data_IF_621396902062
#
_entry.id   IF_621396902062
#
_cell.length_a   1.000
_cell.length_b   1.000
_cell.length_c   1.000
_cell.angle_alpha   90.00
_cell.angle_beta   90.00
_cell.angle_gamma   90.00
#
_symmetry.space_group_name_H-M   'P 1'
#
loop_
_entity.id
_entity.type
_entity.pdbx_description
1 polymer ?
#
# COMPACT_ATOMS: atom_id res chain seq x y z
N UNK A 1 -2.87 -13.85 -9.02
CA UNK A 1 -2.56 -13.24 -7.53
C UNK A 1 -4.22 -12.90 -7.01
N UNK A 2 -4.92 -14.19 -6.33
CA UNK A 2 -6.39 -13.56 -5.97
C UNK A 2 -6.96 -14.07 -7.34
N UNK A 3 -8.19 -12.83 -7.23
CA UNK A 3 -9.03 -12.36 -8.70
C UNK A 3 -7.67 -12.10 -9.48
N UNK A 4 -6.57 -11.75 -9.49
CA UNK A 4 -6.22 -10.44 -10.93
C UNK A 4 -5.16 -11.49 -11.85
N UNK A 5 -5.55 -11.57 -12.84
CA UNK A 5 -4.36 -12.42 -13.65
C UNK A 5 -3.08 -11.04 -14.59
N UNK A 6 -2.03 -11.42 -13.61
CA UNK A 6 -0.62 -10.46 -14.16
C UNK A 6 -0.01 -11.59 -15.18
N UNK A 7 0.63 -10.52 -15.87
CA UNK A 7 1.03 -10.63 -16.91
C UNK A 7 2.86 -10.69 -16.57
N UNK A 8 3.17 -10.19 -15.65
CA UNK A 8 4.70 -10.01 -15.32
C UNK A 8 4.56 -9.73 -13.66
N UNK A 9 5.67 -9.65 -12.95
CA UNK A 9 5.70 -10.24 -11.75
C UNK A 9 6.20 -9.04 -11.17
N UNK A 10 6.37 -7.63 -12.08
CA UNK A 10 7.38 -6.72 -11.40
C UNK A 10 6.31 -5.48 -11.09
N UNK A 11 6.12 -5.26 -9.44
CA UNK A 11 4.77 -4.55 -8.83
C UNK A 11 5.35 -3.22 -8.60
N UNK A 12 4.92 -1.70 -8.45
CA UNK A 12 5.37 -0.59 -8.14
C UNK A 12 4.87 -0.99 -6.76
N UNK A 13 5.63 -0.41 -5.95
CA UNK A 13 5.74 0.06 -4.49
C UNK A 13 5.00 0.91 -4.11
N UNK A 14 4.15 1.13 -3.01
CA UNK A 14 3.63 2.41 -2.17
C UNK A 14 4.84 2.99 -1.94
N UNK A 15 4.79 4.37 -2.87
CA UNK A 15 5.77 5.65 -2.35
C UNK A 15 4.95 6.98 -2.41
N UNK A 16 5.23 7.43 -0.88
CA UNK A 16 4.48 8.80 -0.66
C UNK A 16 5.51 9.75 -0.97
N UNK A 17 4.44 10.73 -1.72
CA UNK A 17 5.01 11.66 -2.54
C UNK A 17 4.62 12.85 -2.37
N UNK A 18 4.05 13.34 -1.14
CA UNK A 18 3.74 14.61 -0.51
C UNK A 18 3.35 15.37 -1.40
N UNK A 19 2.32 14.57 -2.47
CA UNK A 19 1.79 16.23 -3.49
C UNK A 19 0.33 16.24 -3.14
N UNK A 20 -0.67 15.95 -1.99
CA UNK A 20 -1.30 16.31 -1.64
C UNK A 20 -2.20 17.95 -1.22
N UNK A 21 -3.50 18.19 -1.72
CA UNK A 21 -3.75 19.61 -0.90
C UNK A 21 -4.23 19.30 -0.27
N UNK A 22 -4.23 19.93 1.32
CA UNK A 22 -5.28 19.28 2.31
C UNK A 22 -5.77 17.94 2.54
N UNK A 23 -4.55 17.11 2.31
CA UNK A 23 -5.14 15.70 2.21
C UNK A 23 -5.77 14.93 0.86
N UNK A 24 -6.14 15.78 -0.10
CA UNK A 24 -6.83 15.82 -1.63
C UNK A 24 -6.29 15.25 -2.17
N UNK A 25 -6.32 14.23 -2.54
CA UNK A 25 -5.26 13.62 -4.16
C UNK A 25 -5.36 14.74 -5.40
N UNK A 26 -4.52 15.00 -6.04
CA UNK A 26 -4.36 15.87 -7.08
C UNK A 26 -4.31 15.23 -8.37
N UNK A 27 -4.60 16.21 -9.71
CA UNK A 27 -4.74 15.53 -10.60
C UNK A 27 -3.94 14.91 -11.29
N UNK A 28 -2.72 15.49 -11.00
CA UNK A 28 -0.85 15.11 -11.61
C UNK A 28 -0.70 13.43 -11.08
N UNK A 29 -1.62 12.92 -10.09
CA UNK A 29 -1.39 11.93 -9.75
C UNK A 29 -2.26 10.89 -10.98
N UNK A 30 -2.94 11.30 -11.69
CA UNK A 30 -3.57 10.58 -13.08
C UNK A 30 -2.56 10.05 -13.54
N UNK A 31 -1.29 11.08 -14.08
CA UNK A 31 -0.88 11.13 -14.82
C UNK A 31 0.63 10.32 -14.30
N UNK A 32 0.70 10.39 -12.75
CA UNK A 32 2.23 9.47 -12.12
C UNK A 32 1.61 8.17 -12.47
N UNK A 33 0.29 7.80 -11.91
CA UNK A 33 0.02 6.45 -12.02
C UNK A 33 -0.17 5.90 -13.44
N UNK A 34 -0.75 6.32 -14.34
CA UNK A 34 -0.76 6.03 -15.48
C UNK A 34 0.01 5.78 -16.37
N UNK A 35 1.75 7.12 -16.33
CA UNK A 35 3.32 6.39 -16.64
C UNK A 35 3.92 5.24 -16.47
N UNK A 36 3.09 4.60 -15.25
CA UNK A 36 3.66 3.59 -14.44
C UNK A 36 2.94 2.32 -14.99
N UNK A 37 1.51 2.55 -16.01
CA UNK A 37 0.89 1.45 -16.33
C UNK A 37 1.60 0.93 -17.17
N UNK A 38 1.48 -1.01 -16.68
CA UNK A 38 1.70 -1.42 -17.47
C UNK A 38 0.87 -2.66 -17.97
N UNK A 39 1.16 -3.49 -19.14
CA UNK A 39 -0.08 -4.55 -19.36
C UNK A 39 -0.35 -5.60 -18.17
N UNK A 40 -1.03 -5.93 -17.16
CA UNK A 40 -0.63 -7.12 -16.68
C UNK A 40 0.04 -7.33 -15.44
N UNK A 41 0.79 -5.88 -15.10
CA UNK A 41 0.97 -5.55 -13.94
C UNK A 41 0.34 -5.23 -12.72
N UNK A 42 0.80 -4.49 -11.34
CA UNK A 42 0.02 -4.57 -10.37
C UNK A 42 0.94 -3.54 -9.73
N UNK A 43 0.05 -1.95 -9.37
CA UNK A 43 0.26 -0.99 -8.85
C UNK A 43 -0.30 -0.92 -7.93
N UNK A 44 0.64 -0.37 -6.27
CA UNK A 44 -0.11 -0.18 -5.34
C UNK A 44 0.46 1.48 -4.92
N UNK A 45 -0.46 2.01 -4.73
CA UNK A 45 -1.02 3.46 -4.68
C UNK A 45 -0.08 3.67 -3.37
N UNK A 46 0.36 5.62 -2.91
CA UNK A 46 1.32 5.63 -1.70
C UNK A 46 0.19 5.68 -0.71
N UNK A 47 1.07 5.76 0.69
CA UNK A 47 0.14 5.38 1.82
C UNK A 47 -1.13 6.63 1.85
N UNK A 48 -2.29 5.84 1.75
CA UNK A 48 -3.34 6.64 2.39
C UNK A 48 -3.86 6.89 3.31
N UNK A 49 -3.78 7.92 4.46
CA UNK A 49 -4.22 8.10 5.35
C UNK A 49 -5.83 8.01 5.72
N UNK A 50 -5.85 7.28 6.93
CA UNK A 50 -7.31 6.09 7.21
C UNK A 50 -8.52 7.23 7.96
N UNK A 51 -7.88 7.98 8.36
CA UNK A 51 -8.38 9.08 9.43
C UNK A 51 -7.84 9.83 9.74
N UNK A 52 -8.38 11.47 10.39
CA UNK A 52 -7.30 12.33 10.59
C UNK A 52 -6.69 12.75 11.21
N UNK A 53 -6.80 12.14 12.59
CA UNK A 53 -5.66 11.91 13.64
C UNK A 53 -5.15 10.84 13.48
N UNK A 54 -5.10 10.06 12.77
CA UNK A 54 -3.46 9.44 12.41
C UNK A 54 -2.89 9.49 11.21
N UNK A 55 -3.19 10.68 10.55
CA UNK A 55 -2.65 10.95 9.34
C UNK A 55 -1.93 12.30 9.40
N UNK A 56 -2.08 12.91 10.90
CA UNK A 56 -0.92 13.63 11.58
C UNK A 56 0.99 12.93 11.40
N UNK A 57 1.40 13.66 10.76
CA UNK A 57 2.61 13.32 10.55
C UNK A 57 3.56 13.61 9.14
N UNK A 58 2.59 13.30 8.38
CA UNK A 58 3.20 13.54 6.79
C UNK A 58 3.09 14.96 6.61
N UNK A 59 3.26 16.14 5.92
CA UNK A 59 3.14 16.93 5.20
C UNK A 59 2.41 16.61 3.60
N UNK A 60 1.35 17.06 3.10
CA UNK A 60 0.66 16.59 1.85
C UNK A 60 0.62 15.35 1.23
N UNK A 61 0.46 14.39 2.28
CA UNK A 61 -0.12 13.37 2.15
C UNK A 61 -1.68 12.90 1.39
N UNK A 62 -1.67 11.86 1.04
CA UNK A 62 -3.26 11.64 0.73
C UNK A 62 -4.17 10.83 1.72
N UNK A 63 -5.36 11.66 2.17
CA UNK A 63 -6.53 10.82 2.96
C UNK A 63 -7.51 9.97 1.52
N UNK A 64 -8.36 9.16 2.65
CA UNK A 64 -9.13 8.66 2.08
C UNK A 64 -10.44 8.38 3.11
N UNK A 65 -10.81 9.37 4.06
CA UNK A 65 -11.84 9.85 5.29
C UNK A 65 -12.89 10.32 4.66
N UNK A 66 -12.43 11.17 4.17
CA UNK A 66 -14.03 12.22 3.47
C UNK A 66 -14.61 11.39 2.30
N UNK A 67 -15.71 12.51 1.86
CA UNK A 67 -16.11 11.99 0.36
C UNK A 67 -15.52 12.41 -0.84
N UNK A 68 -15.17 13.86 -0.64
CA UNK A 68 -13.99 14.58 -1.06
C UNK A 68 -12.48 13.86 -1.67
N UNK A 69 -12.23 13.21 -1.04
CA UNK A 69 -10.76 12.56 -0.74
C UNK A 69 -11.16 11.04 -1.64
N UNK A 70 -12.03 10.45 -1.52
CA UNK A 70 -12.85 9.20 -2.10
C UNK A 70 -13.58 9.74 -3.90
N UNK A 71 -13.62 10.72 -3.96
CA UNK A 71 -14.24 11.15 -4.99
C UNK A 71 -13.45 11.74 -5.92
N UNK A 72 -12.38 12.14 -5.64
CA UNK A 72 -10.69 12.75 -6.40
C UNK A 72 -10.19 11.06 -6.84
N UNK A 73 -10.00 10.31 -5.62
CA UNK A 73 -9.16 8.76 -5.86
C UNK A 73 -10.40 8.11 -7.05
N UNK A 74 -11.11 7.78 -7.14
CA UNK A 74 -12.15 7.51 -7.96
C UNK A 74 -12.10 7.86 -9.42
N UNK A 75 -11.29 9.24 -9.93
CA UNK A 75 -11.20 10.22 -10.78
C UNK A 75 -9.38 9.26 -11.50
N UNK A 76 -8.69 9.02 -10.49
CA UNK A 76 -7.38 8.65 -10.37
C UNK A 76 -7.82 7.17 -10.80
N UNK A 77 -8.69 6.77 -10.10
CA UNK A 77 -8.73 4.67 -10.45
C UNK A 77 -9.32 4.82 -11.58
N UNK A 78 -10.08 5.40 -11.71
CA UNK A 78 -10.72 4.90 -13.38
C UNK A 78 -9.58 5.64 -14.84
N UNK A 79 -9.14 6.66 -14.38
CA UNK A 79 -8.42 7.32 -15.81
C UNK A 79 -7.27 6.03 -15.69
N UNK A 80 -6.59 5.27 -14.36
CA UNK A 80 -5.73 3.90 -14.61
C UNK A 80 -6.20 3.22 -15.47
N UNK A 81 -7.63 2.54 -15.06
CA UNK A 81 -8.21 1.72 -15.59
C UNK A 81 -8.39 1.81 -17.36
N UNK A 82 -9.34 3.14 -17.21
CA UNK A 82 -9.57 3.22 -18.73
C UNK A 82 -7.70 3.34 -19.87
N UNK A 83 -6.85 3.75 -19.57
CA UNK A 83 -5.90 3.68 -20.39
C UNK A 83 -5.50 2.31 -20.82
N UNK A 84 -5.75 1.32 -20.60
CA UNK A 84 -5.39 -0.03 -20.64
C UNK A 84 -6.38 -0.61 -21.72
N UNK A 85 -7.42 -0.26 -22.30
CA UNK A 85 -8.56 -0.34 -22.47
C UNK A 85 -8.39 -0.31 -23.78
N UNK A 86 -7.70 -1.52 -24.74
CA UNK A 86 -7.52 -1.50 -25.79
C UNK A 86 -8.53 -1.53 -26.74
N UNK A 87 -8.80 -0.38 -28.06
CA UNK A 87 -10.19 -0.23 -28.73
C UNK A 87 -10.83 -1.78 -29.44
N UNK A 88 -10.10 -2.83 -28.78
CA UNK A 88 -10.30 -4.68 -29.90
C UNK A 88 -10.89 -5.17 -28.34
N UNK A 89 -11.53 -4.52 -27.51
CA UNK A 89 -12.57 -5.05 -26.78
C UNK A 89 -12.20 -6.21 -25.84
N UNK A 90 -10.80 -6.62 -25.49
CA UNK A 90 -10.27 -7.39 -23.91
C UNK A 90 -9.88 -6.39 -23.08
N UNK A 91 -10.68 -6.40 -22.21
CA UNK A 91 -10.36 -5.44 -20.50
C UNK A 91 -9.63 -6.50 -19.91
N UNK A 92 -8.34 -5.97 -20.03
CA UNK A 92 -6.86 -6.15 -19.63
C UNK A 92 -7.19 -5.17 -18.32
N UNK A 93 -8.10 -4.13 -17.63
CA UNK A 93 -7.43 -3.12 -16.41
C UNK A 93 -5.98 -3.94 -15.59
N UNK A 94 -5.36 -2.77 -15.27
CA UNK A 94 -4.08 -2.42 -14.45
C UNK A 94 -4.99 -2.32 -13.26
N UNK A 95 -4.23 -3.85 -12.29
CA UNK A 95 -5.30 -3.68 -10.93
C UNK A 95 -4.16 -2.23 -10.17
N UNK A 96 -4.95 -1.05 -9.34
CA UNK A 96 -4.28 -0.66 -8.59
C UNK A 96 -5.10 -0.71 -7.04
N UNK A 97 -4.35 -0.84 -6.23
CA UNK A 97 -4.07 -1.11 -5.26
C UNK A 97 -3.74 -0.10 -3.94
N UNK A 98 -4.62 0.20 -3.31
CA UNK A 98 -4.30 1.58 -2.08
C UNK A 98 -3.74 0.93 -1.03
N UNK A 99 -2.84 1.78 -0.48
CA UNK A 99 -1.83 1.16 0.95
C UNK A 99 -2.66 1.83 1.95
N UNK A 100 -3.24 1.11 2.82
CA UNK A 100 -4.05 2.22 3.94
C UNK A 100 -2.77 2.17 5.48
N UNK A 101 -2.88 2.90 5.83
CA UNK A 101 -1.66 3.60 6.82
C UNK A 101 -2.96 4.00 7.97
N UNK A 102 -2.16 3.77 9.26
CA UNK A 102 -2.68 4.57 10.56
C UNK A 102 -0.79 4.91 11.30
N UNK A 103 -0.73 5.90 11.26
CA UNK A 103 0.21 6.50 12.05
C UNK A 103 -0.51 7.50 13.24
N UNK A 104 -0.07 7.00 14.45
CA UNK A 104 -0.59 7.48 15.80
C UNK A 104 0.82 7.53 16.19
N UNK A 105 1.14 8.77 15.88
CA UNK A 105 2.51 9.64 16.58
C UNK A 105 2.72 11.36 16.55
N UNK A 106 2.42 11.53 17.54
CA UNK A 106 2.45 13.10 17.81
C UNK A 106 4.38 13.20 17.55
N UNK A 107 4.25 14.53 16.43
CA UNK A 107 5.81 14.78 16.40
C UNK A 107 6.16 14.89 18.04
N UNK A 108 7.16 14.29 18.38
CA UNK A 108 8.25 14.78 19.83
C UNK A 108 7.78 15.51 21.36
N UNK A 109 6.72 14.90 21.46
CA UNK A 109 6.05 14.58 23.04
C UNK A 109 5.64 13.60 23.27
N UNK A 110 5.81 12.54 24.31
CA UNK A 110 5.46 11.67 24.70
C UNK A 110 4.38 10.69 24.41
N UNK A 111 5.13 9.69 23.51
CA UNK A 111 4.18 8.76 23.04
C UNK A 111 2.89 8.29 23.93
N UNK A 112 1.92 8.59 22.96
CA UNK A 112 0.48 8.10 22.90
C UNK A 112 0.24 6.72 23.26
N UNK A 113 0.01 5.79 24.62
CA UNK A 113 -0.33 4.62 24.23
C UNK A 113 -1.76 5.13 24.41
N UNK A 114 -2.15 3.65 22.88
CA UNK A 114 -3.88 3.30 22.85
C UNK A 114 -4.06 2.95 24.10
N UNK A 115 -5.34 3.46 24.41
CA UNK A 115 -5.61 2.43 25.67
C UNK A 115 -7.11 1.31 25.17
N UNK A 116 -6.94 0.51 26.08
CA UNK A 116 -7.37 -0.95 25.49
C UNK A 116 -8.68 -0.78 24.75
N UNK A 117 -9.72 -0.05 25.11
CA UNK A 117 -10.91 0.65 24.59
C UNK A 117 -10.92 1.40 23.65
N UNK A 118 -9.63 2.13 23.15
CA UNK A 118 -9.13 3.06 21.86
C UNK A 118 -8.91 1.97 21.27
N UNK A 119 -8.46 0.81 20.85
CA UNK A 119 -8.24 -0.44 20.04
C UNK A 119 -8.65 -0.27 18.53
N UNK A 120 -10.40 -1.06 19.24
CA UNK A 120 -11.40 -1.46 18.75
C UNK A 120 -12.09 -0.25 17.65
N UNK A 121 -11.59 0.95 18.25
CA UNK A 121 -12.19 2.26 17.04
C UNK A 121 -10.70 2.27 15.88
N UNK A 122 -10.05 2.16 16.23
CA UNK A 122 -8.81 1.99 15.53
C UNK A 122 -8.86 1.03 14.40
N UNK A 123 -9.25 -0.19 14.84
CA UNK A 123 -9.72 -1.17 13.97
C UNK A 123 -10.75 -0.84 13.02
N UNK A 124 -11.52 -0.15 13.28
CA UNK A 124 -12.92 0.22 13.16
C UNK A 124 -12.44 1.14 11.85
N UNK A 125 -11.48 1.95 12.15
CA UNK A 125 -11.11 3.04 11.33
C UNK A 125 -10.33 2.53 9.87
N UNK A 126 -9.63 1.51 10.29
CA UNK A 126 -9.05 0.52 8.78
C UNK A 126 -10.06 0.01 8.13
N UNK A 127 -11.25 -0.61 8.77
CA UNK A 127 -12.17 -1.34 8.08
C UNK A 127 -13.10 -0.31 7.06
N UNK A 128 -13.31 1.14 7.54
CA UNK A 128 -13.83 2.21 7.00
C UNK A 128 -13.00 2.78 5.87
N UNK A 129 -11.32 2.88 6.00
CA UNK A 129 -10.75 3.35 4.94
C UNK A 129 -10.55 2.22 3.52
N UNK A 130 -10.89 0.71 4.19
CA UNK A 130 -10.40 0.01 3.45
C UNK A 130 -11.81 -0.02 2.21
N UNK A 131 -13.11 -0.01 3.32
CA UNK A 131 -14.52 0.66 2.34
C UNK A 131 -14.27 1.74 1.46
N UNK A 132 -13.64 3.07 1.77
CA UNK A 132 -13.92 4.30 1.00
C UNK A 132 -12.79 4.00 -0.07
N UNK A 133 -11.82 2.43 0.10
CA UNK A 133 -10.59 3.12 -0.91
C UNK A 133 -11.70 1.90 -2.18
N UNK A 134 -12.35 0.52 -1.51
CA UNK A 134 -13.13 -0.06 -2.66
C UNK A 134 -14.22 1.04 -3.25
N UNK A 135 -14.89 2.14 -2.73
CA UNK A 135 -16.02 2.93 -2.71
C UNK A 135 -15.44 3.66 -3.88
N UNK A 136 -13.57 4.09 -3.91
CA UNK A 136 -13.19 4.65 -4.94
C UNK A 136 -12.74 4.15 -6.23
N UNK A 137 -13.05 2.65 -6.17
CA UNK A 137 -12.85 1.83 -7.44
C UNK A 137 -11.32 1.08 -7.32
N UNK A 138 -10.37 0.98 -6.50
CA UNK A 138 -9.67 0.25 -5.79
C UNK A 138 -9.79 -1.32 -5.49
N UNK A 139 -8.48 -1.93 -6.56
CA UNK A 139 -8.62 -3.33 -7.31
C UNK A 139 -8.99 -4.15 -5.64
N UNK A 140 -7.79 -3.49 -4.52
CA UNK A 140 -7.77 -4.25 -3.16
C UNK A 140 -6.93 -3.21 -2.42
N UNK A 141 -6.53 -3.46 -0.91
CA UNK A 141 -5.96 -2.68 -0.12
C UNK A 141 -4.75 -3.43 0.26
N UNK A 142 -3.64 -3.12 0.78
CA UNK A 142 -2.31 -3.08 1.42
C UNK A 142 -2.66 -2.77 2.57
N UNK A 143 -2.36 -3.77 3.59
CA UNK A 143 -2.15 -2.79 5.27
C UNK A 143 -1.45 -3.06 5.80
N UNK A 144 -0.62 -1.65 5.59
CA UNK A 144 0.70 -1.21 6.36
C UNK A 144 0.77 -1.62 7.65
N UNK A 145 1.66 -2.78 7.39
CA UNK A 145 1.80 -3.73 9.07
C UNK A 145 3.96 -3.31 9.44
N UNK A 146 4.35 -2.51 8.52
CA UNK A 146 6.16 -2.34 8.70
C UNK A 146 6.71 -0.81 8.39
N UNK A 147 7.71 -0.81 8.96
CA UNK A 147 8.10 0.73 8.56
C UNK A 147 8.28 1.56 10.20
N UNK A 148 8.41 0.67 11.27
CA UNK A 148 7.55 1.80 12.34
C UNK A 148 6.62 2.30 12.96
N UNK A 149 5.64 1.76 11.52
CA UNK A 149 3.96 2.67 11.72
C UNK A 149 3.26 1.73 13.29
N UNK A 150 2.21 2.06 13.22
CA UNK A 150 1.85 1.47 14.52
C UNK A 150 1.26 0.03 14.81
N UNK A 151 0.99 -0.78 13.58
CA UNK A 151 0.62 -2.06 13.15
C UNK A 151 2.25 -2.95 13.73
N UNK A 152 3.29 -2.34 13.46
CA UNK A 152 4.73 -2.74 13.75
C UNK A 152 4.92 -2.29 15.29
N UNK A 153 4.52 -1.53 16.22
CA UNK A 153 4.85 -0.58 17.33
C UNK A 153 4.15 -1.61 17.74
N UNK A 154 3.26 -2.42 17.73
CA UNK A 154 2.58 -3.66 18.68
C UNK A 154 3.03 -5.01 18.44
N UNK A 155 3.78 -5.30 17.28
CA UNK A 155 4.57 -6.53 17.09
C UNK A 155 5.32 -6.41 17.44
N UNK A 156 6.15 -5.53 17.82
CA UNK A 156 7.38 -5.29 18.53
C UNK A 156 7.48 -5.35 20.22
N UNK A 157 7.75 -6.40 21.08
CA UNK A 157 7.88 -6.44 22.62
C UNK A 157 8.32 -5.28 23.00
N UNK A 158 9.86 -4.67 22.79
CA UNK A 158 10.60 -3.83 23.02
C UNK A 158 10.21 -2.61 22.96
N UNK A 159 8.99 -2.18 22.08
CA UNK A 159 8.30 -0.91 21.47
C UNK A 159 6.95 -1.20 22.57
N UNK A 160 6.03 -2.46 22.65
CA UNK A 160 4.84 -2.51 22.60
C UNK A 160 5.03 -2.85 24.12
N UNK A 161 4.90 -1.92 24.66
CA UNK A 161 4.89 -1.74 26.25
C UNK A 161 3.08 -2.56 27.39
N UNK A 162 2.53 -2.58 25.75
CA UNK A 162 0.95 -3.41 26.15
C UNK A 162 0.88 -4.95 27.15
N UNK A 163 -0.24 -4.64 28.32
CA UNK A 163 -0.20 -6.28 28.59
C UNK A 163 -1.37 -7.09 28.53
N UNK A 164 -1.37 -7.99 28.71
CA UNK A 164 -3.13 -8.56 28.41
C UNK A 164 -3.26 -8.75 27.41
N UNK A 165 -4.18 -8.29 26.64
CA UNK A 165 -4.48 -9.08 25.42
C UNK A 165 -3.47 -8.54 23.94
N UNK A 166 -3.05 -7.28 24.38
CA UNK A 166 -2.45 -6.75 22.91
C UNK A 166 -1.39 -6.51 23.46
N UNK A 167 -0.39 -7.48 24.79
CA UNK A 167 0.71 -7.15 25.04
C UNK A 167 1.51 -8.27 26.13
N UNK A 168 2.39 -8.11 26.39
CA UNK A 168 3.17 -9.06 27.56
C UNK A 168 3.72 -10.55 26.67
N UNK A 169 3.38 -10.84 25.13
CA UNK A 169 3.48 -12.28 24.53
C UNK A 169 3.37 -12.12 22.98
N UNK A 170 4.42 -12.90 22.75
CA UNK A 170 4.16 -12.74 21.17
C UNK A 170 2.02 -13.17 20.47
N UNK A 171 1.82 -14.43 21.18
CA UNK A 171 0.75 -14.45 20.13
C UNK A 171 -0.49 -12.96 20.87
N UNK A 172 -0.43 -12.25 21.98
CA UNK A 172 -1.15 -10.93 22.30
C UNK A 172 -0.50 -9.58 21.74
N UNK A 173 0.77 -9.51 21.41
CA UNK A 173 1.39 -8.74 19.85
C UNK A 173 0.89 -8.93 18.29
N UNK A 174 0.40 -10.13 18.57
CA UNK A 174 0.19 -9.89 17.21
C UNK A 174 -1.41 -10.16 17.11
N UNK A 175 -2.42 -9.95 18.42
CA UNK A 175 -3.47 -9.90 18.24
C UNK A 175 -4.39 -8.66 17.51
N UNK A 176 -3.65 -7.10 17.40
CA UNK A 176 -3.56 -6.16 16.92
C UNK A 176 -3.83 -6.23 15.72
N UNK A 177 -2.60 -6.58 14.77
CA UNK A 177 -2.68 -7.00 13.57
C UNK A 177 -3.53 -7.56 13.08
N UNK A 178 -3.78 -9.16 13.52
CA UNK A 178 -5.08 -9.93 13.15
C UNK A 178 -6.34 -9.20 13.78
N UNK A 179 -6.44 -8.52 13.87
CA UNK A 179 -7.88 -8.01 14.74
C UNK A 179 -8.09 -6.91 12.88
N UNK A 180 -7.07 -6.07 13.03
CA UNK A 180 -7.01 -4.93 11.61
C UNK A 180 -7.27 -6.54 10.78
N UNK A 181 -6.99 -7.70 10.37
CA UNK A 181 -6.92 -8.31 9.10
C UNK A 181 -8.18 -8.77 8.93
N UNK A 182 -8.90 -8.81 10.13
CA UNK A 182 -9.82 -9.66 10.25
C UNK A 182 -11.21 -8.23 10.21
N UNK A 183 -10.93 -7.41 10.30
CA UNK A 183 -11.56 -5.86 10.07
C UNK A 183 -12.06 -5.31 8.71
N UNK A 184 -10.70 -5.79 7.92
CA UNK A 184 -10.61 -5.73 6.87
C UNK A 184 -10.76 -6.91 6.01
N UNK A 185 -10.75 -8.22 5.77
CA UNK A 185 -11.14 -9.02 5.28
C UNK A 185 -12.12 -9.48 5.63
N UNK A 186 -13.49 -9.59 4.88
CA UNK A 186 -14.83 -10.07 5.38
C UNK A 186 -14.62 -11.76 5.62
N UNK A 187 -15.01 -12.00 6.65
CA UNK A 187 -14.67 -13.03 7.66
C UNK A 187 -14.32 -15.06 6.76
N UNK A 188 -14.38 -14.85 5.42
CA UNK A 188 -14.73 -16.36 4.97
C UNK A 188 -12.74 -16.94 4.74
N UNK A 189 -11.88 -15.85 4.45
CA UNK A 189 -11.03 -16.38 3.82
C UNK A 189 -9.34 -16.75 4.46
N UNK A 190 -9.50 -15.93 5.91
CA UNK A 190 -8.08 -15.41 6.37
C UNK A 190 -7.43 -16.83 6.75
N UNK A 191 -8.45 -17.76 7.86
CA UNK A 191 -8.08 -18.48 8.80
C UNK A 191 -7.49 -19.84 8.87
N UNK A 192 -7.04 -20.35 7.44
CA UNK A 192 -5.96 -21.50 7.62
C UNK A 192 -4.64 -21.27 6.94
N UNK A 193 -4.08 -20.62 7.63
CA UNK A 193 -2.18 -20.82 7.31
C UNK A 193 -2.53 -19.66 5.97
N UNK A 194 -1.56 -18.66 5.92
CA UNK A 194 -1.09 -18.06 4.71
C UNK A 194 -0.65 -19.03 3.45
N UNK A 195 -1.50 -19.30 2.59
CA UNK A 195 -0.71 -20.06 0.98
C UNK A 195 -1.07 -18.70 -0.15
N UNK A 196 -0.94 -17.28 0.34
CA UNK A 196 -1.29 -16.36 0.15
C UNK A 196 -0.01 -15.90 -1.03
N UNK A 197 -0.30 -15.26 -2.01
CA UNK A 197 0.90 -14.62 -3.20
C UNK A 197 2.10 -13.75 -1.66
N UNK A 198 3.14 -13.78 -2.05
CA UNK A 198 4.34 -13.18 -0.88
C UNK A 198 4.97 -12.20 -2.58
N UNK A 199 5.06 -11.00 -1.66
CA UNK A 199 5.66 -9.91 -2.56
C UNK A 199 7.19 -9.49 -1.64
N UNK A 200 8.22 -10.09 -2.33
CA UNK A 200 9.66 -9.23 -1.70
C UNK A 200 9.33 -7.95 -1.75
N UNK A 201 9.99 -6.66 -1.71
CA UNK A 201 10.30 -5.21 -1.52
C UNK A 201 12.10 -5.38 -1.08
N UNK A 202 12.55 -4.76 -1.09
CA UNK A 202 14.03 -3.89 -0.20
C UNK A 202 15.24 -3.90 -1.55
N UNK A 203 15.31 -3.32 -2.52
CA UNK A 203 16.25 -2.95 -3.21
C UNK A 203 16.78 -4.03 -4.17
N UNK A 204 15.94 -4.52 -4.85
CA UNK A 204 16.57 -5.64 -5.60
C UNK A 204 16.89 -4.80 -6.53
N UNK A 205 17.66 -5.47 -8.04
CA UNK A 205 17.46 -5.42 -9.29
C UNK A 205 17.21 -6.34 -9.84
N UNK A 206 16.77 -6.40 -11.32
CA UNK A 206 16.78 -7.33 -12.11
C UNK A 206 16.85 -8.94 -11.95
N UNK A 207 17.87 -9.17 -11.70
CA UNK A 207 18.26 -10.62 -11.50
C UNK A 207 18.11 -11.07 -10.10
N UNK A 208 18.41 -10.03 -9.26
CA UNK A 208 17.76 -10.59 -7.66
C UNK A 208 16.55 -10.63 -7.72
N UNK A 209 16.03 -9.87 -8.44
CA UNK A 209 14.56 -9.82 -8.49
C UNK A 209 13.75 -11.38 -9.61
N UNK A 210 14.47 -11.76 -10.22
CA UNK A 210 14.65 -13.16 -11.25
C UNK A 210 14.65 -14.42 -10.29
N UNK A 211 15.95 -14.11 -9.10
CA UNK A 211 16.47 -15.22 -8.68
C UNK A 211 15.13 -15.71 -7.37
N UNK A 212 14.57 -14.12 -6.80
CA UNK A 212 14.16 -14.21 -5.82
C UNK A 212 12.61 -14.97 -5.81
N UNK A 213 12.10 -15.07 -7.37
CA UNK A 213 11.04 -15.80 -8.04
C UNK A 213 11.08 -17.02 -8.88
N UNK A 214 12.29 -17.11 -9.04
CA UNK A 214 12.56 -18.68 -9.65
C UNK A 214 12.97 -19.47 -8.46
N UNK A 215 13.63 -19.26 -7.47
CA UNK A 215 14.04 -19.92 -6.04
C UNK A 215 12.08 -20.24 -5.34
N UNK A 216 11.49 -19.57 -5.73
CA UNK A 216 9.96 -19.54 -4.75
C UNK A 216 10.25 -19.04 -3.85
N UNK A 217 11.13 -18.02 -3.62
CA UNK A 217 11.08 -17.22 -2.17
C UNK A 217 10.32 -16.13 -2.15
N UNK A 218 9.66 -15.63 -3.42
CA UNK A 218 8.58 -14.99 -3.79
C UNK A 218 8.00 -14.79 -4.85
N UNK A 219 6.66 -14.69 -4.67
CA UNK A 219 5.29 -14.78 -5.87
C UNK A 219 5.98 -13.50 -7.01
N UNK A 220 5.93 -11.95 -6.22
CA UNK A 220 6.45 -11.11 -6.99
C UNK A 220 7.29 -9.95 -6.63
N UNK A 221 7.89 -9.21 -7.09
CA UNK A 221 9.02 -8.11 -6.32
C UNK A 221 8.64 -6.56 -6.71
N UNK A 222 8.55 -6.29 -5.43
CA UNK A 222 8.15 -4.30 -5.99
C UNK A 222 9.14 -3.79 -5.41
N UNK A 223 8.92 -2.85 -6.46
CA UNK A 223 10.13 -1.64 -6.97
C UNK A 223 9.48 -0.65 -6.53
N UNK A 224 10.25 0.53 -5.80
CA UNK A 224 10.57 1.83 -5.46
C UNK A 224 11.12 2.85 -6.53
N UNK A 225 12.38 2.95 -6.26
CA UNK A 225 13.31 4.16 -6.42
C UNK A 225 13.72 3.87 -8.04
N UNK A 226 13.11 2.53 -8.47
CA UNK A 226 13.80 2.40 -10.02
C UNK A 226 12.64 2.79 -10.76
N UNK A 227 11.04 2.65 -10.07
CA UNK A 227 10.13 3.19 -10.73
C UNK A 227 10.31 4.57 -11.01
N UNK A 228 10.24 5.21 -9.90
CA UNK A 228 10.98 6.75 -10.01
C UNK A 228 11.27 7.56 -11.42
N UNK A 229 12.27 6.56 -11.33
CA UNK A 229 12.75 7.45 -12.56
C UNK A 229 12.81 6.29 -13.93
N UNK A 230 12.14 5.55 -13.51
CA UNK A 230 11.48 4.30 -14.89
C UNK A 230 10.39 4.19 -14.86
N UNK A 231 9.50 5.12 -15.35
CA UNK A 231 7.91 4.58 -15.60
C UNK A 231 7.71 3.11 -16.07
N UNK A 232 8.36 3.11 -17.55
CA UNK A 232 8.36 2.10 -18.44
C UNK A 232 9.70 0.62 -17.50
N UNK A 233 9.15 0.95 -16.52
CA UNK A 233 10.29 -0.58 -15.62
C UNK A 233 10.78 -1.78 -16.09
N UNK A 234 8.70 -1.98 -16.13
CA UNK A 234 8.87 -3.69 -16.87
C UNK A 234 8.92 -3.89 -17.83
N UNK A 235 8.94 -2.91 -19.17
CA UNK A 235 9.56 -3.44 -20.50
C UNK A 235 11.21 -2.81 -20.40
N UNK A 236 11.60 -2.05 -19.71
CA UNK A 236 13.05 -2.44 -19.94
C UNK A 236 13.53 -3.41 -19.20
N UNK A 237 12.87 -4.26 -18.10
CA UNK A 237 13.85 -5.61 -17.50
C UNK A 237 13.29 -6.58 -18.45
N UNK A 238 12.52 -6.63 -19.33
CA UNK A 238 11.88 -7.27 -20.34
C UNK A 238 13.30 -7.19 -21.29
N UNK A 239 14.04 -5.90 -22.07
CA UNK A 239 14.37 -5.78 -23.40
C UNK A 239 15.91 -5.78 -22.38
N UNK A 240 16.66 -5.47 -21.26
CA UNK A 240 17.54 -5.90 -20.39
C UNK A 240 18.03 -4.37 -20.56
N UNK A 241 17.20 -3.32 -20.85
CA UNK A 241 17.25 -1.98 -21.12
C UNK A 241 18.25 -1.22 -20.67
N UNK A 242 19.22 -0.18 -20.38
CA UNK A 242 19.42 1.26 -19.62
C UNK A 242 18.36 1.39 -18.61
N UNK A 243 18.54 1.89 -17.38
CA UNK A 243 17.55 2.35 -16.27
C UNK A 243 18.35 3.68 -16.15
N UNK A 244 17.19 4.88 -15.91
CA UNK A 244 17.64 5.91 -15.90
C UNK A 244 17.99 6.20 -14.44
N UNK A 245 19.10 7.11 -13.85
CA UNK A 245 19.75 7.59 -12.38
C UNK A 245 18.54 7.94 -11.83
N UNK A 246 17.79 7.51 -10.40
CA UNK A 246 16.84 8.35 -9.57
C UNK A 246 17.32 9.23 -9.08
N UNK A 247 16.75 10.53 -9.06
CA UNK A 247 17.22 12.03 -7.78
C UNK A 247 16.25 11.97 -6.50
N UNK A 248 17.16 11.95 -5.99
CA UNK A 248 16.70 11.22 -4.55
C UNK A 248 15.51 12.60 -3.58
N UNK A 249 16.44 13.90 -4.09
CA UNK A 249 15.75 15.58 -4.30
C UNK A 249 14.15 15.64 -4.39
N UNK A 250 14.41 14.60 -5.28
CA UNK A 250 13.01 14.70 -5.99
C UNK A 250 11.75 13.89 -5.72
N UNK A 251 12.12 13.21 -4.06
CA UNK A 251 11.12 12.07 -3.80
C UNK A 251 9.61 12.89 -3.26
N UNK A 252 10.20 13.99 -2.12
CA UNK A 252 9.55 14.29 -1.42
C UNK A 252 9.55 16.40 -1.62
N UNK A 253 8.74 16.52 -2.48
CA UNK A 253 8.69 17.97 -2.90
C UNK A 253 7.39 18.33 -2.76
#
# INVERSE_FOLDING_TARGET
>A
MGKFDLSHRVVLTPMTKQRSDGNIPQPHAILYYSQQASKGGLLIAEATGGVPDTAQGIPLHAGIWTKEQVEEWKLIVNAVHEQISNPMGKLQSQPLTSKLLLKYEQFFSTRWRLQTEEIPLVVNDFRVAARNALEAGFDGVEIHGAHGYLIKQFLKDHVNDHSGKYGGGLENCCCFALEVVEAVVDKIAVRKAFKGTFIAVGGYDREEGNNVVSSGYADLVAFGRQFFANPDLPRRFELNAPLNTYNRETFYI
#
